data_IF_669984205898
#
_entry.id   IF_669984205898
#
_cell.length_a   1.000
_cell.length_b   1.000
_cell.length_c   1.000
_cell.angle_alpha   90.00
_cell.angle_beta   90.00
_cell.angle_gamma   90.00
#
_symmetry.space_group_name_H-M   'P 1'
#
loop_
_entity.id
_entity.type
_entity.pdbx_description
1 polymer ?
#
# COMPACT_ATOMS: atom_id res chain seq x y z
N UNK A 1 -1.57 14.42 16.79
CA UNK A 1 -3.10 14.60 16.15
C UNK A 1 -2.43 14.79 14.14
N UNK A 2 -3.26 14.33 13.30
CA UNK A 2 -3.18 13.95 11.74
C UNK A 2 -4.61 14.66 11.56
N UNK A 3 -4.47 15.15 10.29
CA UNK A 3 -5.56 15.81 9.42
C UNK A 3 -5.53 15.43 8.30
N UNK A 4 -6.18 14.73 7.49
CA UNK A 4 -6.70 13.93 6.10
C UNK A 4 -7.84 14.72 5.48
N UNK A 5 -7.37 14.78 4.48
CA UNK A 5 -9.17 15.21 3.53
C UNK A 5 -9.16 14.40 2.21
N UNK A 6 -10.08 13.37 2.70
CA UNK A 6 -9.82 12.09 1.58
C UNK A 6 -11.12 11.73 0.59
N UNK A 7 -10.28 11.88 -0.24
CA UNK A 7 -11.58 11.45 -1.58
C UNK A 7 -11.11 10.70 -2.89
N UNK A 8 -11.46 9.66 -2.72
CA UNK A 8 -10.73 7.72 -3.32
C UNK A 8 -11.47 8.68 -5.14
N UNK A 9 -12.55 8.88 -5.30
CA UNK A 9 -13.09 9.37 -6.68
C UNK A 9 -12.10 10.66 -7.15
N UNK A 10 -12.13 11.55 -6.18
CA UNK A 10 -11.52 12.31 -7.06
C UNK A 10 -9.50 12.40 -6.94
N UNK A 11 -9.21 11.53 -6.58
CA UNK A 11 -8.00 11.15 -6.53
C UNK A 11 -7.68 10.22 -7.81
N UNK A 12 -8.96 9.76 -8.06
CA UNK A 12 -8.94 8.86 -9.37
C UNK A 12 -8.91 9.84 -10.71
N UNK A 13 -9.48 11.12 -10.39
CA UNK A 13 -8.99 12.24 -11.92
C UNK A 13 -7.52 12.52 -12.01
N UNK A 14 -6.98 12.60 -11.08
CA UNK A 14 -5.46 12.57 -10.91
C UNK A 14 -4.41 11.69 -11.80
N UNK A 15 -4.08 11.85 -12.45
CA UNK A 15 -3.01 11.38 -13.64
C UNK A 15 -1.41 12.00 -13.41
N UNK A 16 -0.66 10.48 -12.79
CA UNK A 16 1.07 10.69 -13.11
C UNK A 16 1.09 11.36 -14.43
N UNK A 17 1.94 12.12 -14.98
CA UNK A 17 2.90 12.43 -16.36
C UNK A 17 4.53 11.80 -15.31
N UNK A 18 5.06 10.97 -16.69
CA UNK A 18 6.06 10.69 -16.38
C UNK A 18 6.52 9.95 -14.93
N UNK A 19 6.92 8.51 -14.98
CA UNK A 19 7.35 7.67 -14.04
C UNK A 19 8.70 7.89 -13.71
N UNK A 20 9.37 8.08 -12.83
CA UNK A 20 10.68 7.38 -12.15
C UNK A 20 11.11 6.06 -12.75
N UNK A 21 12.40 5.73 -13.31
CA UNK A 21 12.64 4.36 -14.25
C UNK A 21 13.35 3.64 -12.96
N UNK A 22 12.82 3.86 -11.75
CA UNK A 22 13.06 3.33 -10.46
C UNK A 22 12.72 3.25 -9.39
N UNK A 23 11.78 2.13 -8.75
CA UNK A 23 11.17 2.19 -7.19
C UNK A 23 12.27 2.96 -6.49
N UNK A 24 11.83 3.54 -5.05
CA UNK A 24 13.10 3.95 -3.91
C UNK A 24 11.82 3.20 -2.59
N UNK A 25 12.62 3.03 -2.04
CA UNK A 25 12.22 3.15 -0.74
C UNK A 25 11.94 4.31 0.25
N UNK A 26 10.93 4.60 0.81
CA UNK A 26 10.61 6.06 1.76
C UNK A 26 12.05 6.06 2.67
N UNK A 27 12.29 6.92 2.70
CA UNK A 27 13.11 7.61 3.98
C UNK A 27 12.81 6.99 5.13
N UNK A 28 13.74 6.48 5.70
CA UNK A 28 12.91 6.05 7.29
C UNK A 28 12.69 4.05 7.21
N UNK A 29 12.09 4.01 5.57
CA UNK A 29 12.01 2.69 5.72
C UNK A 29 11.89 1.91 4.77
N UNK A 30 13.37 1.62 4.46
CA UNK A 30 14.07 0.98 3.79
C UNK A 30 13.84 -0.71 3.79
N UNK A 31 13.40 -1.25 4.88
CA UNK A 31 13.21 -2.41 5.64
C UNK A 31 14.59 -3.60 5.36
N UNK A 32 15.60 -2.73 5.25
CA UNK A 32 16.95 -3.83 4.55
C UNK A 32 16.67 -4.80 3.77
N UNK A 33 15.75 -4.06 3.23
CA UNK A 33 15.72 -5.13 2.16
C UNK A 33 16.79 -5.24 0.83
N UNK A 34 17.14 -6.09 0.36
CA UNK A 34 18.11 -6.45 -0.32
C UNK A 34 17.75 -6.55 -1.89
N UNK A 35 18.53 -6.38 -2.90
CA UNK A 35 18.51 -7.26 -4.40
C UNK A 35 18.38 -8.63 -3.98
N UNK A 36 17.81 -9.08 -5.61
CA UNK A 36 17.34 -10.20 -5.45
C UNK A 36 18.36 -11.27 -5.17
N UNK A 37 19.75 -10.86 -5.81
CA UNK A 37 21.06 -11.74 -6.24
C UNK A 37 21.70 -11.89 -4.71
N UNK A 38 20.98 -11.18 -3.53
CA UNK A 38 22.04 -10.95 -2.53
C UNK A 38 20.97 -11.50 -1.47
N UNK A 39 19.72 -11.95 -1.64
CA UNK A 39 19.08 -11.76 -0.55
C UNK A 39 18.61 -13.53 -0.20
N UNK A 40 18.88 -13.85 0.97
CA UNK A 40 18.78 -15.08 1.43
C UNK A 40 17.10 -15.43 2.12
N UNK A 41 16.36 -14.40 2.71
CA UNK A 41 15.31 -14.31 3.26
C UNK A 41 14.28 -14.09 2.31
N UNK A 42 12.86 -15.15 2.12
CA UNK A 42 11.75 -14.95 1.42
C UNK A 42 11.25 -13.34 1.54
N UNK A 43 10.97 -12.34 0.00
CA UNK A 43 10.72 -11.47 0.43
C UNK A 43 8.83 -12.13 0.22
N UNK A 44 8.28 -11.20 1.03
CA UNK A 44 6.60 -10.87 0.69
C UNK A 44 6.49 -9.66 0.35
N UNK A 45 5.85 -9.35 -0.84
CA UNK A 45 5.35 -8.15 -1.53
C UNK A 45 3.87 -7.32 -0.81
N UNK A 46 3.49 -6.63 -0.48
CA UNK A 46 2.27 -6.15 0.13
C UNK A 46 1.86 -5.10 -1.01
N UNK A 47 1.26 -4.77 -1.98
CA UNK A 47 0.85 -3.68 -2.92
C UNK A 47 -0.32 -3.49 -2.59
N UNK A 48 -0.72 -2.44 -1.92
CA UNK A 48 -2.23 -1.90 -1.99
C UNK A 48 -2.52 -1.30 -3.13
N UNK A 49 -3.83 -1.54 -3.49
CA UNK A 49 -4.46 -1.34 -4.71
C UNK A 49 -5.16 -0.34 -5.27
N UNK A 50 -4.92 1.03 -5.85
CA UNK A 50 -5.76 2.34 -6.56
C UNK A 50 -5.79 1.97 -7.67
N UNK A 51 -6.40 3.18 -8.00
CA UNK A 51 -7.03 3.25 -9.91
C UNK A 51 -5.76 3.88 -10.70
N UNK A 52 -5.59 3.42 -11.85
CA UNK A 52 -4.27 3.45 -12.75
C UNK A 52 -2.74 3.53 -12.44
N UNK A 53 -2.61 2.33 -11.50
CA UNK A 53 -1.24 2.51 -10.58
C UNK A 53 -0.64 0.92 -11.66
N UNK A 54 -0.86 0.35 -12.43
CA UNK A 54 -0.71 -0.92 -13.48
C UNK A 54 0.45 -0.97 -13.47
N UNK A 55 1.11 0.48 -13.72
CA UNK A 55 2.34 0.91 -14.42
C UNK A 55 3.62 0.45 -13.04
N UNK A 56 3.35 1.59 -11.98
CA UNK A 56 3.87 1.41 -10.52
C UNK A 56 4.08 -0.35 -10.39
N UNK A 57 3.20 -0.75 -10.53
CA UNK A 57 2.72 -2.01 -9.78
C UNK A 57 3.97 -3.01 -10.52
N UNK A 58 3.93 -2.86 -12.02
CA UNK A 58 4.69 -3.87 -13.19
C UNK A 58 6.40 -3.31 -12.65
N UNK A 59 6.22 -2.28 -12.17
CA UNK A 59 8.07 -1.42 -12.19
C UNK A 59 8.28 -2.37 -10.88
N UNK A 60 7.54 -1.90 -9.82
CA UNK A 60 7.85 -2.32 -8.29
C UNK A 60 8.08 -4.04 -8.24
N UNK A 61 7.10 -4.51 -9.08
CA UNK A 61 7.45 -6.11 -9.21
C UNK A 61 8.98 -6.10 -9.70
N UNK A 62 9.38 -5.41 -10.52
CA UNK A 62 10.55 -6.07 -11.68
C UNK A 62 11.53 -5.46 -10.75
N UNK A 63 11.29 -4.50 -9.65
CA UNK A 63 12.62 -4.10 -9.16
C UNK A 63 12.68 -4.74 -7.63
N UNK A 64 11.87 -5.03 -7.02
CA UNK A 64 11.94 -6.04 -5.79
C UNK A 64 12.05 -7.84 -5.79
N UNK A 65 11.59 -8.03 -7.47
CA UNK A 65 11.50 -9.76 -7.16
C UNK A 65 10.90 -10.02 -6.33
N UNK A 66 9.70 -10.11 -5.74
CA UNK A 66 9.28 -10.67 -4.81
C UNK A 66 9.00 -12.17 -4.96
N UNK A 67 9.29 -12.96 -3.16
CA UNK A 67 9.05 -14.43 -3.35
C UNK A 67 7.37 -14.87 -3.73
N UNK A 68 6.81 -13.77 -3.09
CA UNK A 68 5.51 -13.69 -3.23
C UNK A 68 5.06 -12.41 -3.11
N UNK A 69 3.36 -12.25 -3.61
CA UNK A 69 2.50 -11.00 -3.67
C UNK A 69 1.29 -11.25 -2.99
N UNK A 70 0.91 -10.19 -2.03
CA UNK A 70 -0.53 -10.30 -1.43
C UNK A 70 -1.21 -9.41 -1.86
N UNK A 71 -1.48 -8.99 -2.54
CA UNK A 71 -2.35 -7.76 -3.00
C UNK A 71 -3.50 -7.26 -1.96
N UNK A 72 -3.66 -6.18 -1.32
CA UNK A 72 -4.25 -5.50 -0.94
C UNK A 72 -5.60 -4.74 -1.79
N UNK A 73 -6.67 -5.17 -1.61
CA UNK A 73 -8.01 -4.23 -1.90
C UNK A 73 -8.74 -3.50 -0.95
N UNK A 74 -8.91 -2.18 -1.59
CA UNK A 74 -9.85 -1.19 -0.50
C UNK A 74 -11.18 -1.91 -0.05
N UNK A 75 -11.42 -2.52 0.83
CA UNK A 75 -13.09 -3.10 1.12
C UNK A 75 -12.98 -3.42 2.74
N UNK A 76 -14.21 -2.88 3.53
CA UNK A 76 -15.36 -1.83 2.79
C UNK A 76 -14.39 0.04 2.07
N UNK A 77 -15.09 0.05 1.00
CA UNK A 77 -14.71 1.37 0.22
C UNK A 77 -15.97 1.74 0.14
N UNK A 78 -15.94 3.43 0.03
CA UNK A 78 -17.16 4.36 -0.03
C UNK A 78 -18.15 4.07 -1.07
N UNK A 79 -17.42 3.31 -2.02
CA UNK A 79 -18.07 2.74 -3.53
C UNK A 79 -17.94 1.35 -3.29
N UNK A 80 -18.94 0.60 -3.19
CA UNK A 80 -18.52 -1.11 -2.77
C UNK A 80 -18.67 -1.67 -4.00
N UNK A 81 -18.48 -1.25 -4.81
CA UNK A 81 -18.08 -1.89 -5.99
C UNK A 81 -16.62 -1.53 -6.57
N UNK A 82 -16.28 -0.46 -5.68
CA UNK A 82 -14.77 -0.19 -6.26
C UNK A 82 -13.77 -1.82 -6.08
N UNK A 83 -13.71 -2.61 -4.98
CA UNK A 83 -12.87 -3.33 -4.72
C UNK A 83 -13.12 -5.11 -6.57
N UNK A 84 -14.52 -4.88 -6.86
CA UNK A 84 -15.02 -5.39 -8.02
C UNK A 84 -14.15 -4.81 -9.39
N UNK A 85 -14.03 -3.47 -9.56
CA UNK A 85 -13.57 -2.74 -10.43
C UNK A 85 -12.16 -2.85 -10.78
N UNK A 86 -11.65 -2.99 -9.25
CA UNK A 86 -10.16 -2.92 -9.30
C UNK A 86 -9.65 -4.52 -9.90
N UNK A 87 -10.31 -5.28 -9.33
CA UNK A 87 -10.06 -6.75 -9.82
C UNK A 87 -10.42 -6.91 -11.42
N UNK A 88 -11.34 -6.42 -11.50
CA UNK A 88 -11.30 -6.75 -13.27
C UNK A 88 -10.06 -6.03 -13.61
N UNK A 89 -10.28 -4.46 -13.80
CA UNK A 89 -9.01 -3.89 -14.56
C UNK A 89 -7.33 -4.27 -13.76
N UNK A 90 -7.20 -4.88 -12.72
CA UNK A 90 -6.06 -5.10 -12.80
C UNK A 90 -5.71 -7.16 -12.93
N UNK A 91 -6.67 -7.58 -13.24
CA UNK A 91 -7.00 -8.83 -13.39
C UNK A 91 -5.61 -9.87 -14.39
N UNK A 92 -5.66 -9.63 -15.52
CA UNK A 92 -4.42 -9.86 -16.24
C UNK A 92 -3.32 -9.48 -15.83
N UNK A 93 -3.21 -8.40 -15.03
CA UNK A 93 -1.91 -7.95 -13.98
C UNK A 93 -1.45 -8.97 -12.91
N UNK A 94 -2.60 -8.85 -12.26
CA UNK A 94 -2.36 -10.32 -11.03
C UNK A 94 -2.36 -11.69 -11.79
N UNK A 95 -3.29 -11.50 -12.16
CA UNK A 95 -3.20 -13.27 -12.32
C UNK A 95 -2.93 -13.78 -13.05
N UNK A 96 -2.66 -13.10 -14.48
CA UNK A 96 -1.68 -13.86 -15.78
C UNK A 96 -0.26 -13.38 -15.54
N UNK A 97 0.14 -12.22 -15.49
CA UNK A 97 1.41 -11.72 -15.72
C UNK A 97 2.16 -12.31 -14.10
N UNK A 98 1.75 -11.72 -13.03
CA UNK A 98 2.38 -11.79 -11.54
C UNK A 98 1.77 -13.38 -10.97
N UNK A 99 1.09 -14.17 -11.51
CA UNK A 99 0.52 -15.42 -11.17
C UNK A 99 0.40 -15.51 -9.63
N UNK A 100 -0.49 -14.37 -9.34
CA UNK A 100 -0.95 -14.62 -7.92
C UNK A 100 -1.89 -15.45 -7.28
N UNK A 101 -2.14 -16.42 -6.40
CA UNK A 101 -3.01 -17.11 -6.19
C UNK A 101 -4.19 -16.54 -5.22
N UNK A 102 -5.27 -16.72 -5.93
CA UNK A 102 -6.72 -16.06 -5.68
C UNK A 102 -6.43 -15.57 -3.78
N UNK A 103 -5.97 -16.68 -3.08
CA UNK A 103 -6.09 -16.77 -1.47
C UNK A 103 -5.46 -15.91 -1.24
N UNK A 104 -4.36 -15.03 -1.75
CA UNK A 104 -3.24 -14.19 -1.61
C UNK A 104 -3.69 -12.58 -1.65
N UNK A 105 -5.30 -12.75 -1.66
CA UNK A 105 -5.87 -11.57 -2.27
C UNK A 105 -6.28 -11.09 -0.71
N UNK A 106 -5.52 -9.98 -0.08
CA UNK A 106 -6.48 -9.26 0.98
C UNK A 106 -7.42 -8.21 0.62
N UNK A 107 -8.36 -7.98 1.69
CA UNK A 107 -9.11 -6.59 2.18
C UNK A 107 -8.65 -5.75 3.06
N UNK A 108 -8.54 -4.85 3.05
CA UNK A 108 -8.20 -3.58 3.88
C UNK A 108 -9.43 -2.00 4.13
N UNK A 109 -10.10 -2.07 5.12
CA UNK A 109 -10.94 -0.76 5.61
C UNK A 109 -9.64 0.74 4.92
N UNK A 110 -10.86 0.92 3.49
CA UNK A 110 -10.69 2.50 3.04
C UNK A 110 -10.16 3.17 3.79
N UNK A 111 -11.77 3.51 4.72
CA UNK A 111 -11.73 4.68 5.47
C UNK A 111 -11.43 4.42 7.11
N UNK A 112 -10.74 3.88 7.49
CA UNK A 112 -10.29 2.98 8.36
C UNK A 112 -8.29 2.77 8.67
N UNK A 113 -7.48 3.83 8.67
CA UNK A 113 -6.45 3.03 8.53
C UNK A 113 -5.97 2.28 9.84
N UNK A 114 -6.55 2.13 11.31
CA UNK A 114 -5.93 1.57 12.13
C UNK A 114 -6.25 0.12 11.88
N UNK A 115 -7.77 0.06 11.44
CA UNK A 115 -8.32 -1.25 11.20
C UNK A 115 -6.66 -2.07 9.64
N UNK A 116 -7.22 -1.12 8.29
CA UNK A 116 -5.60 -1.14 7.28
C UNK A 116 -4.53 -1.41 8.36
N UNK A 117 -4.07 -0.64 9.09
CA UNK A 117 -2.77 -1.04 10.16
C UNK A 117 -2.66 -2.78 10.82
N UNK A 118 -3.72 -2.92 11.16
CA UNK A 118 -3.70 -3.96 12.44
C UNK A 118 -3.81 -5.12 11.58
N UNK A 119 -4.62 -5.42 10.07
CA UNK A 119 -4.43 -6.30 9.10
C UNK A 119 -3.02 -6.34 8.56
N UNK A 120 -2.58 -5.23 8.20
CA UNK A 120 -0.79 -5.21 7.54
C UNK A 120 -0.20 -6.05 8.51
N UNK A 121 -0.38 -5.26 9.99
CA UNK A 121 0.89 -5.65 10.65
C UNK A 121 0.59 -7.06 10.90
N UNK A 122 -0.54 -7.76 10.84
CA UNK A 122 -1.09 -9.13 11.57
C UNK A 122 -0.30 -10.49 10.24
N UNK A 123 -0.95 -9.79 9.28
CA UNK A 123 -0.65 -10.70 7.90
C UNK A 123 1.23 -10.52 7.61
N UNK A 124 1.81 -9.30 7.98
CA UNK A 124 3.42 -9.88 7.65
C UNK A 124 3.97 -10.40 8.99
N UNK A 125 2.92 -10.49 10.30
CA UNK A 125 3.67 -11.08 11.70
C UNK A 125 3.71 -12.68 11.48
N UNK A 126 2.46 -12.56 10.83
CA UNK A 126 2.31 -14.58 10.54
C UNK A 126 2.82 -14.79 9.23
N UNK A 127 3.17 -14.00 8.31
CA UNK A 127 4.14 -14.79 7.47
C UNK A 127 5.21 -14.65 8.21
N UNK A 128 6.01 -13.75 8.80
CA UNK A 128 7.57 -13.39 9.18
C UNK A 128 7.42 -15.12 10.64
N UNK A 129 6.79 -15.57 11.20
CA UNK A 129 6.36 -16.61 12.00
C UNK A 129 6.35 -17.90 11.41
N UNK A 130 5.56 -17.79 10.08
CA UNK A 130 5.30 -18.95 9.39
C UNK A 130 7.07 -19.27 8.79
N UNK A 131 7.53 -18.38 8.11
CA UNK A 131 8.65 -19.03 7.75
C UNK A 131 9.97 -18.68 8.24
N UNK A 132 9.70 -18.44 9.26
CA UNK A 132 11.05 -19.13 10.93
C UNK A 132 11.59 -20.13 10.77
N UNK A 133 11.31 -20.64 10.06
CA UNK A 133 12.04 -22.48 9.45
C UNK A 133 13.42 -22.13 8.18
N UNK A 134 13.44 -21.02 7.51
CA UNK A 134 13.80 -20.02 6.31
C UNK A 134 14.20 -18.61 6.54
N UNK A 135 14.94 -19.08 7.96
CA UNK A 135 14.96 -17.04 8.22
C UNK A 135 14.03 -16.44 8.70
N UNK A 136 12.86 -16.33 8.38
CA UNK A 136 11.62 -15.75 8.44
C UNK A 136 11.75 -14.87 7.54
N UNK A 137 11.15 -13.58 6.90
CA UNK A 137 10.64 -13.02 5.81
C UNK A 137 10.75 -11.40 5.69
N UNK A 138 11.23 -10.91 4.86
CA UNK A 138 11.37 -9.38 4.72
C UNK A 138 9.97 -9.21 4.51
N UNK A 139 9.00 -8.23 4.30
CA UNK A 139 8.08 -7.63 3.48
C UNK A 139 8.41 -6.14 3.21
N UNK A 140 7.89 -6.03 1.88
CA UNK A 140 7.72 -4.79 0.93
C UNK A 140 6.09 -4.33 1.17
N UNK A 141 5.87 -2.89 1.43
CA UNK A 141 4.91 -2.24 1.45
C UNK A 141 4.78 -1.72 0.50
N UNK A 142 3.28 -1.34 -0.75
CA UNK A 142 3.50 -0.32 -1.62
C UNK A 142 1.99 0.25 -0.96
N UNK A 143 2.12 2.04 -1.30
CA UNK A 143 1.39 2.74 -0.78
C UNK A 143 0.13 3.15 -2.47
N UNK A 144 -0.02 2.52 -3.46
CA UNK A 144 -0.22 3.42 -4.17
C UNK A 144 -2.18 2.92 -4.33
N UNK A 145 -2.72 3.39 -3.77
CA UNK A 145 -3.86 4.09 -3.25
C UNK A 145 -4.18 5.15 -2.11
N UNK A 146 -5.43 5.31 -1.57
CA UNK A 146 -5.68 6.53 -0.89
C UNK A 146 -5.05 6.66 0.52
N UNK A 147 -5.17 7.89 0.98
CA UNK A 147 -4.02 8.83 1.57
C UNK A 147 -4.38 8.24 2.94
N UNK A 148 -5.80 7.75 3.44
CA UNK A 148 -5.67 6.99 5.22
C UNK A 148 -5.43 5.31 4.08
N UNK A 149 -5.19 4.44 3.18
CA UNK A 149 -4.48 3.53 3.11
C UNK A 149 -2.66 3.75 3.75
N UNK A 150 -2.55 4.94 2.69
CA UNK A 150 -1.15 5.08 3.32
C UNK A 150 -0.54 5.07 4.82
N UNK A 151 -1.45 5.83 5.03
CA UNK A 151 -1.46 6.21 6.64
C UNK A 151 -1.40 4.91 7.42
N UNK A 152 -2.16 4.03 7.54
CA UNK A 152 -2.15 2.17 7.96
C UNK A 152 -0.96 1.75 7.46
N UNK A 153 -0.79 2.10 6.09
CA UNK A 153 0.54 0.97 5.88
C UNK A 153 1.81 1.30 6.53
N UNK A 154 2.33 3.02 6.71
CA UNK A 154 3.25 3.32 7.54
C UNK A 154 3.19 3.19 8.90
N UNK A 155 1.95 3.34 9.64
CA UNK A 155 1.61 3.24 10.85
C UNK A 155 2.29 1.89 10.95
N UNK A 156 1.89 0.67 10.10
CA UNK A 156 2.07 -0.66 10.59
C UNK A 156 3.86 -1.03 10.33
N UNK A 157 4.20 -0.42 8.94
CA UNK A 157 6.01 -0.64 8.91
C UNK A 157 6.62 0.34 9.84
N UNK A 158 5.84 0.83 10.53
CA UNK A 158 6.88 2.02 11.82
C UNK A 158 6.78 1.21 12.82
N UNK A 159 5.55 0.47 13.18
CA UNK A 159 5.83 -0.60 14.48
C UNK A 159 6.11 -1.86 14.15
N UNK A 160 6.42 -2.64 13.30
CA UNK A 160 7.58 -3.62 12.95
C UNK A 160 8.45 -3.43 13.27
N UNK A 161 8.66 -2.01 12.37
CA UNK A 161 10.23 -1.53 12.37
C UNK A 161 10.82 -1.22 13.82
N UNK A 162 10.19 -0.84 14.73
CA UNK A 162 10.45 -0.31 16.02
C UNK A 162 10.67 -1.83 17.19
N UNK A 163 9.67 -2.18 16.81
CA UNK A 163 9.56 -3.33 17.87
C UNK A 163 9.98 -4.70 17.35
N UNK A 164 11.39 -4.96 16.16
CA UNK A 164 11.99 -5.68 15.73
C UNK A 164 13.29 -5.28 15.58
N UNK A 165 14.72 -6.40 16.00
CA UNK A 165 16.32 -6.28 16.45
C UNK A 165 16.59 -5.51 15.21
N UNK A 166 15.81 -5.85 13.81
CA UNK A 166 16.56 -5.45 12.58
C UNK A 166 15.20 -4.82 12.36
N UNK A 167 15.17 -3.66 11.14
CA UNK A 167 14.43 -3.49 10.65
C UNK A 167 13.86 -4.62 9.42
N UNK A 168 12.73 -4.61 9.05
CA UNK A 168 11.76 -6.12 8.36
C UNK A 168 11.07 -5.22 7.01
N UNK A 169 10.40 -4.06 7.68
CA UNK A 169 9.68 -3.99 6.82
C UNK A 169 10.07 -2.17 5.87
N UNK A 170 9.64 -2.71 4.47
CA UNK A 170 10.41 -1.60 3.72
C UNK A 170 9.31 -1.22 2.71
N UNK A 171 8.60 0.46 2.87
CA UNK A 171 8.02 0.87 1.96
C UNK A 171 8.37 1.68 1.11
N UNK A 172 7.60 1.29 -0.53
CA UNK A 172 8.38 1.40 -1.84
C UNK A 172 7.11 2.40 -2.40
N UNK A 173 7.84 3.25 -3.07
CA UNK A 173 7.50 4.25 -3.49
C UNK A 173 7.81 4.40 -4.88
N UNK A 174 6.99 5.06 -6.08
CA UNK A 174 7.50 5.42 -7.42
C UNK A 174 6.95 6.80 -7.62
N UNK A 175 7.93 8.01 -7.90
CA UNK A 175 7.25 9.28 -8.11
C UNK A 175 7.57 9.43 -9.43
N UNK A 176 6.35 10.60 -9.44
CA UNK A 176 5.78 11.38 -10.48
C UNK A 176 6.69 12.17 -11.11
N UNK A 177 7.39 12.70 -12.17
CA UNK A 177 7.39 13.71 -12.79
C UNK A 177 6.50 15.13 -12.85
N UNK A 178 5.33 14.77 -12.54
CA UNK A 178 4.18 15.80 -12.88
C UNK A 178 2.56 15.30 -12.80
N UNK A 179 1.75 16.06 -12.61
CA UNK A 179 0.24 15.74 -12.65
C UNK A 179 -0.92 16.16 -13.45
N UNK A 180 -1.50 15.56 -13.98
CA UNK A 180 -2.28 16.20 -14.91
C UNK A 180 -3.62 15.83 -14.58
N UNK A 181 -4.73 16.82 -14.47
CA UNK A 181 -6.53 16.65 -14.55
C UNK A 181 -7.15 16.26 -15.73
N UNK A 182 -7.59 15.02 -15.75
CA UNK A 182 -8.62 15.14 -16.66
C UNK A 182 -9.23 15.95 -17.46
N UNK A 183 -10.06 16.17 -16.10
CA UNK A 183 -11.15 17.85 -16.30
C UNK A 183 -11.46 18.22 -15.21
N UNK A 184 -11.48 19.40 -15.09
CA UNK A 184 -11.49 20.32 -14.73
C UNK A 184 -12.51 20.75 -13.88
N UNK A 185 -13.67 20.81 -14.34
CA UNK A 185 -15.42 20.79 -13.77
C UNK A 185 -15.32 19.65 -12.92
N UNK A 186 -15.15 18.48 -13.44
CA UNK A 186 -15.57 17.29 -12.71
C UNK A 186 -14.80 17.31 -11.07
N UNK A 187 -13.39 17.93 -11.50
CA UNK A 187 -12.82 17.99 -10.05
C UNK A 187 -13.22 19.18 -9.21
N UNK A 188 -13.58 20.05 -9.35
CA UNK A 188 -14.20 21.20 -8.71
C UNK A 188 -15.36 20.62 -7.55
N UNK A 189 -16.27 19.69 -8.65
CA UNK A 189 -17.58 18.99 -7.90
C UNK A 189 -17.16 17.94 -7.08
N UNK A 190 -16.12 17.28 -7.56
CA UNK A 190 -15.65 16.17 -6.54
C UNK A 190 -15.51 16.49 -5.29
N UNK A 191 -14.59 17.45 -5.55
CA UNK A 191 -14.09 18.18 -4.21
C UNK A 191 -14.91 18.99 -3.18
N UNK A 192 -15.91 18.83 -3.67
CA UNK A 192 -17.12 19.09 -2.57
C UNK A 192 -17.73 18.07 -1.92
N UNK A 193 -17.26 16.54 -1.89
CA UNK A 193 -17.25 15.61 -1.22
C UNK A 193 -16.49 15.12 -0.43
N UNK A 194 -15.66 15.92 -0.25
CA UNK A 194 -14.11 15.23 0.21
C UNK A 194 -14.38 15.59 1.62
N UNK A 195 -13.86 14.29 2.64
CA UNK A 195 -14.23 14.16 4.00
C UNK A 195 -12.60 14.35 4.41
N UNK A 196 -12.74 15.44 5.84
CA UNK A 196 -12.02 15.24 6.55
C UNK A 196 -11.81 14.36 7.86
N UNK A 197 -10.93 13.60 7.64
CA UNK A 197 -10.79 12.73 8.99
C UNK A 197 -9.87 13.04 10.04
N UNK A 198 -10.07 13.07 11.42
CA UNK A 198 -8.73 13.33 12.54
C UNK A 198 -8.36 12.38 12.76
N UNK A 199 -7.22 12.04 12.68
CA UNK A 199 -6.64 10.71 13.19
C UNK A 199 -5.41 11.08 14.62
N UNK A 200 -5.79 10.70 15.57
CA UNK A 200 -5.36 10.77 17.27
C UNK A 200 -4.13 9.32 16.99
N UNK A 201 -3.21 9.97 16.63
CA UNK A 201 -1.54 9.41 16.50
C UNK A 201 -1.26 8.57 18.40
N UNK A 202 -1.01 9.76 19.40
CA UNK A 202 -0.15 9.70 20.27
C UNK A 202 -0.87 10.81 21.42
N UNK A 203 -0.62 10.39 22.86
CA UNK A 203 -1.51 11.02 23.88
C UNK A 203 -2.56 10.35 23.94
N UNK A 204 -3.33 10.87 25.41
CA UNK A 204 -4.47 10.33 26.15
C UNK A 204 -5.76 10.96 25.49
N UNK A 205 -7.09 10.42 24.81
CA UNK A 205 -7.65 11.41 24.38
C UNK A 205 -8.88 12.42 25.16
N UNK A 206 -8.82 11.66 26.71
CA UNK A 206 -9.41 12.64 27.83
C UNK A 206 -8.75 12.05 28.75
N UNK A 207 -8.52 13.27 30.11
CA UNK A 207 -7.90 13.17 31.17
C UNK A 207 -9.19 12.61 31.86
N UNK A 208 -9.35 12.01 32.80
CA UNK A 208 -10.36 11.25 33.83
C UNK A 208 -10.52 12.26 34.64
#
# INVERSE_FOLDING_TARGET
MVTVAENAALDACIKEQGLDQESKFLMGFMGGIKPKNEREEPLIWLPILGEDKKKHIEKANDDLKPDEVCPLFPFPAKDPRRPDSLLINYHDLLLDKLGIEPQNIMYVPEQNPFEAYRIIHSAITNYTNSLKVLNSCRAALSTFSSKLLSIGTLLAAYEINNNSTHSLVGVVNIDSQGYVLENEESFQDLNKSSELFVIWLTGDPYEE
#
